data_IF_827129824706
#
_entry.id   IF_827129824706
#
_cell.length_a   1.000
_cell.length_b   1.000
_cell.length_c   1.000
_cell.angle_alpha   90.00
_cell.angle_beta   90.00
_cell.angle_gamma   90.00
#
_symmetry.space_group_name_H-M   'P 1'
#
loop_
_entity.id
_entity.type
_entity.pdbx_description
1 polymer ?
#
# COMPACT_ATOMS: atom_id res chain seq x y z
N UNK A 1 -25.29 3.07 6.67
CA UNK A 1 -24.25 4.00 7.07
C UNK A 1 -23.29 3.15 5.94
N UNK A 2 -22.61 3.76 4.90
CA UNK A 2 -21.53 3.60 3.75
C UNK A 2 -20.28 3.37 4.63
N UNK A 3 -20.01 2.16 4.74
CA UNK A 3 -18.88 1.92 5.23
C UNK A 3 -17.86 1.97 4.01
N UNK A 4 -16.96 3.15 4.10
CA UNK A 4 -16.01 3.52 3.58
C UNK A 4 -14.60 2.99 4.31
N UNK A 5 -13.57 2.68 3.53
CA UNK A 5 -12.38 2.10 3.68
C UNK A 5 -11.22 3.00 2.81
N UNK A 6 -9.83 3.12 3.39
CA UNK A 6 -9.10 3.65 3.45
C UNK A 6 -7.79 2.70 3.05
N UNK A 7 -7.53 2.53 1.38
CA UNK A 7 -6.61 1.41 1.28
C UNK A 7 -5.62 2.39 0.66
N UNK A 8 -4.58 1.26 1.44
CA UNK A 8 -2.85 1.30 1.56
C UNK A 8 -2.49 0.52 0.25
N UNK A 9 -1.83 0.58 -0.73
CA UNK A 9 -0.89 0.03 -1.95
C UNK A 9 0.22 0.08 -1.81
N UNK A 10 0.82 -0.88 -1.91
CA UNK A 10 2.35 -0.41 -1.61
C UNK A 10 2.69 -1.84 -2.40
N UNK A 11 3.64 -1.48 -3.54
CA UNK A 11 4.54 -2.64 -4.08
C UNK A 11 5.97 -2.15 -4.97
N UNK A 12 6.58 -3.97 -4.47
CA UNK A 12 7.69 -4.01 -4.91
C UNK A 12 8.29 -3.59 -5.42
N UNK A 13 9.77 -2.49 -5.55
CA UNK A 13 10.55 -2.08 -6.56
C UNK A 13 11.15 -3.18 -7.59
N UNK A 14 11.48 -3.35 -8.51
CA UNK A 14 12.17 -3.80 -9.63
C UNK A 14 13.65 -4.81 -8.73
N UNK A 15 14.71 -3.61 -8.04
CA UNK A 15 15.82 -4.11 -7.71
C UNK A 15 15.70 -4.29 -6.18
N UNK A 16 14.80 -4.58 -5.86
CA UNK A 16 14.39 -5.09 -4.42
C UNK A 16 14.02 -7.02 -4.19
N UNK A 17 13.58 -7.39 -5.11
CA UNK A 17 13.30 -8.57 -5.45
C UNK A 17 14.32 -9.62 -4.58
N UNK A 18 15.44 -9.66 -4.07
CA UNK A 18 16.21 -10.80 -3.84
C UNK A 18 16.42 -10.64 -2.22
N UNK A 19 16.07 -9.80 -1.97
CA UNK A 19 16.44 -9.59 -0.21
C UNK A 19 15.01 -10.50 0.37
N UNK A 20 15.33 -11.24 1.64
CA UNK A 20 14.97 -11.60 2.58
C UNK A 20 14.06 -11.34 3.62
N UNK A 21 14.46 -10.12 4.14
CA UNK A 21 13.64 -9.13 4.75
C UNK A 21 12.46 -8.28 4.33
N UNK A 22 11.76 -7.11 4.65
CA UNK A 22 10.71 -6.09 4.18
C UNK A 22 11.80 -5.48 3.48
N UNK A 23 10.94 -5.44 1.91
CA UNK A 23 11.72 -4.78 1.20
C UNK A 23 11.75 -3.12 1.47
N UNK A 24 12.84 -2.21 1.18
CA UNK A 24 13.15 -1.05 1.68
C UNK A 24 11.47 0.36 0.75
N UNK A 25 11.59 -0.47 -0.13
CA UNK A 25 10.32 0.25 -1.08
C UNK A 25 9.25 -0.09 -0.57
N UNK A 26 8.97 -1.07 -0.04
CA UNK A 26 6.93 -0.93 1.11
C UNK A 26 7.59 -0.24 2.32
N UNK A 27 8.60 -0.40 2.96
CA UNK A 27 8.84 0.26 4.04
C UNK A 27 8.55 1.93 4.06
N UNK A 28 9.62 1.91 2.85
CA UNK A 28 9.39 3.42 2.67
C UNK A 28 7.50 4.20 1.97
N UNK A 29 7.59 3.57 1.39
CA UNK A 29 6.03 3.67 0.57
C UNK A 29 5.13 3.88 1.92
N UNK A 30 5.16 2.63 3.27
CA UNK A 30 4.08 2.97 4.21
C UNK A 30 4.71 4.28 5.42
N UNK A 31 5.43 4.42 4.95
CA UNK A 31 6.28 5.37 6.03
C UNK A 31 5.69 7.08 5.80
N UNK A 32 5.94 7.02 4.44
CA UNK A 32 5.28 7.93 3.77
C UNK A 32 3.53 8.23 3.82
N UNK A 33 3.30 7.35 3.51
CA UNK A 33 1.37 7.30 3.56
C UNK A 33 0.94 7.28 5.22
N UNK A 34 1.47 6.53 5.93
CA UNK A 34 1.29 6.68 7.64
C UNK A 34 1.43 8.60 8.19
N UNK A 35 2.45 9.28 7.66
CA UNK A 35 2.34 10.49 7.88
C UNK A 35 1.62 11.24 7.11
N UNK A 36 1.30 11.28 6.10
CA UNK A 36 0.33 11.74 5.55
C UNK A 36 -1.18 11.53 6.22
N UNK A 37 -1.51 10.12 6.70
CA UNK A 37 -2.65 9.85 6.83
C UNK A 37 -2.74 10.72 8.82
N UNK A 38 -1.84 10.49 9.51
CA UNK A 38 -1.50 11.11 10.61
C UNK A 38 -2.22 12.63 10.84
N UNK A 39 -1.40 12.72 9.30
CA UNK A 39 -1.91 14.70 9.09
C UNK A 39 -3.06 14.74 8.66
N UNK A 40 -4.19 13.98 8.62
CA UNK A 40 -5.80 14.26 7.55
C UNK A 40 -6.24 13.53 9.00
N UNK A 41 -7.34 14.27 10.02
CA UNK A 41 -8.08 13.57 11.04
C UNK A 41 -9.05 12.54 9.96
N UNK A 42 -9.48 12.76 9.06
CA UNK A 42 -10.54 12.12 8.28
C UNK A 42 -10.54 11.08 7.73
N UNK A 43 -9.20 10.66 7.41
CA UNK A 43 -8.81 9.65 6.64
C UNK A 43 -8.75 8.22 8.09
N UNK A 44 -8.38 9.19 9.68
CA UNK A 44 -8.54 8.46 10.40
C UNK A 44 -9.47 7.60 11.19
N UNK A 45 -10.56 8.11 10.39
CA UNK A 45 -12.19 7.73 10.60
C UNK A 45 -12.12 6.38 9.87
N UNK A 46 -11.67 5.84 8.62
CA UNK A 46 -11.55 4.81 8.17
C UNK A 46 -11.07 3.77 8.47
N UNK A 47 -11.50 2.58 8.31
CA UNK A 47 -10.77 1.42 8.25
C UNK A 47 -10.09 1.19 7.34
N UNK A 48 -8.82 0.32 7.77
CA UNK A 48 -7.34 0.74 7.04
C UNK A 48 -7.02 -1.15 6.25
N UNK A 49 -6.66 -0.97 4.88
CA UNK A 49 -6.30 -2.28 4.36
C UNK A 49 -5.45 -1.87 3.69
N UNK A 50 -4.68 -2.79 3.67
CA UNK A 50 -3.18 -2.77 3.14
C UNK A 50 -3.43 -3.95 2.21
N UNK A 51 -2.78 -3.86 0.72
CA UNK A 51 -2.51 -4.65 -0.07
C UNK A 51 -0.89 -4.32 -0.63
N UNK A 52 -0.26 -5.47 -0.83
CA UNK A 52 1.58 -5.40 -1.46
C UNK A 52 1.30 -6.22 -2.63
N UNK A 53 1.43 -5.80 -3.44
CA UNK A 53 2.23 -6.50 -5.02
C UNK A 53 3.50 -6.45 -5.09
N UNK A 54 3.71 -7.86 -5.13
CA UNK A 54 5.22 -8.10 -5.76
C UNK A 54 6.14 -7.67 -6.62
N UNK A 55 5.75 -6.34 -7.86
CA UNK A 55 6.36 -6.11 -8.81
C UNK A 55 6.22 -6.71 -9.86
N UNK A 56 5.58 -7.94 -10.02
CA UNK A 56 6.06 -8.59 -11.05
C UNK A 56 4.77 -9.00 -11.84
N UNK A 57 3.28 -9.14 -10.98
CA UNK A 57 1.95 -9.45 -11.92
C UNK A 57 1.41 -8.31 -12.43
N UNK A 58 2.28 -7.01 -12.66
CA UNK A 58 1.47 -5.76 -12.56
C UNK A 58 1.78 -5.32 -13.83
N UNK A 59 1.43 -6.09 -15.54
CA UNK A 59 1.22 -5.58 -16.37
C UNK A 59 -0.51 -5.87 -17.16
N UNK A 60 -1.10 -5.95 -15.70
CA UNK A 60 -2.96 -5.90 -16.10
C UNK A 60 -3.34 -5.29 -15.11
N UNK A 61 -3.93 -4.38 -14.55
CA UNK A 61 -4.90 -4.10 -13.78
C UNK A 61 -6.01 -5.29 -14.52
N UNK A 62 -5.74 -6.22 -14.33
CA UNK A 62 -7.31 -6.95 -15.04
C UNK A 62 -8.26 -6.62 -13.66
N UNK A 63 -9.36 -6.56 -14.39
CA UNK A 63 -10.70 -6.18 -14.02
C UNK A 63 -10.76 -7.54 -12.34
N UNK A 64 -10.65 -6.92 -10.95
CA UNK A 64 -11.31 -8.03 -10.15
C UNK A 64 -12.77 -7.28 -10.26
N UNK A 65 -13.33 -8.45 -10.82
CA UNK A 65 -14.80 -8.81 -11.03
C UNK A 65 -15.59 -9.81 -9.51
#
# INVERSE_FOLDING_TARGET
>A
MDKRYLINYLRLSKGDVERRDESNSITNQRRIQDEYIKNHIQLQTYARLEFVDDGYSGTNFVEVR
#
